data_IF_271470801445
#
_entry.id   IF_271470801445
#
_cell.length_a   1.000
_cell.length_b   1.000
_cell.length_c   1.000
_cell.angle_alpha   90.00
_cell.angle_beta   90.00
_cell.angle_gamma   90.00
#
_symmetry.space_group_name_H-M   'P 1'
#
loop_
_entity.id
_entity.type
_entity.pdbx_description
1 polymer ?
#
# COMPACT_ATOMS: atom_id res chain seq x y z
N UNK A 1 16.69 13.86 -16.42
CA UNK A 1 15.40 14.44 -15.69
C UNK A 1 14.78 13.35 -15.05
N UNK A 2 14.05 14.26 -13.74
CA UNK A 2 13.59 13.58 -12.46
C UNK A 2 12.49 13.16 -13.42
N UNK A 3 11.68 11.64 -12.91
CA UNK A 3 10.42 11.26 -13.45
C UNK A 3 9.87 10.74 -12.31
N UNK A 4 8.91 11.40 -11.54
CA UNK A 4 7.97 10.90 -11.16
C UNK A 4 6.34 11.02 -11.85
N UNK A 5 5.73 9.86 -10.84
CA UNK A 5 4.51 8.94 -10.80
C UNK A 5 3.96 9.46 -9.24
N UNK A 6 2.17 9.66 -9.23
CA UNK A 6 1.37 9.12 -8.99
C UNK A 6 0.93 7.95 -9.44
N UNK A 7 0.61 7.02 -8.90
CA UNK A 7 -0.03 5.67 -9.02
C UNK A 7 -1.03 5.06 -8.51
N UNK A 8 -2.00 4.57 -8.72
CA UNK A 8 -3.15 3.15 -8.25
C UNK A 8 -3.52 2.33 -8.59
N UNK A 9 -4.44 1.51 -7.98
CA UNK A 9 -4.49 0.41 -8.54
C UNK A 9 -6.13 0.02 -8.22
N UNK A 10 -7.19 -0.38 -9.14
CA UNK A 10 -8.24 -0.31 -9.16
C UNK A 10 -8.54 -1.87 -9.66
N UNK A 11 -8.98 -3.00 -9.30
CA UNK A 11 -9.40 -4.56 -9.64
C UNK A 11 -10.20 -4.75 -8.57
N UNK A 12 -11.00 -5.57 -10.02
CA UNK A 12 -12.77 -6.05 -9.84
C UNK A 12 -13.47 -4.99 -9.52
N UNK A 13 -13.71 -3.53 -9.51
CA UNK A 13 -14.33 -2.44 -9.20
C UNK A 13 -14.19 -2.47 -7.73
N UNK A 14 -13.85 -2.35 -6.90
CA UNK A 14 -13.55 -2.66 -5.76
C UNK A 14 -13.92 -0.55 -5.31
N UNK A 15 -12.89 0.14 -5.72
CA UNK A 15 -13.07 1.36 -5.81
C UNK A 15 -13.64 2.21 -7.10
N UNK A 16 -14.38 3.61 -6.80
CA UNK A 16 -14.05 4.31 -8.27
C UNK A 16 -12.92 4.94 -8.03
N UNK A 17 -12.54 5.00 -9.16
CA UNK A 17 -10.87 5.96 -9.49
C UNK A 17 -11.42 7.66 -9.43
N UNK A 18 -10.83 8.13 -8.45
CA UNK A 18 -11.17 9.55 -7.84
C UNK A 18 -9.91 10.36 -9.00
N UNK A 19 -10.61 11.15 -9.94
CA UNK A 19 -9.81 12.39 -10.61
C UNK A 19 -9.20 13.24 -9.33
N UNK A 20 -7.56 13.61 -9.98
CA UNK A 20 -6.79 14.68 -8.75
C UNK A 20 -7.46 15.70 -9.28
N UNK A 21 -7.47 16.95 -8.13
CA UNK A 21 -7.66 18.04 -7.89
C UNK A 21 -6.44 18.78 -8.84
N UNK A 22 -4.95 18.46 -8.55
CA UNK A 22 -4.17 19.20 -8.52
C UNK A 22 -3.43 18.06 -9.78
N UNK A 23 -2.72 18.50 -10.42
CA UNK A 23 -1.77 17.72 -11.69
C UNK A 23 -0.51 18.56 -12.09
N UNK A 24 0.14 18.88 -10.96
CA UNK A 24 1.64 19.52 -10.87
C UNK A 24 2.25 18.72 -12.23
N UNK A 25 3.11 20.16 -12.85
CA UNK A 25 4.40 19.71 -14.08
C UNK A 25 5.41 18.80 -13.37
N UNK A 26 5.49 17.73 -14.57
CA UNK A 26 6.80 16.95 -14.15
C UNK A 26 6.12 15.45 -13.50
N UNK A 27 4.82 15.36 -13.08
CA UNK A 27 4.26 13.98 -12.99
C UNK A 27 3.24 13.48 -13.60
N UNK A 28 3.41 12.28 -13.94
CA UNK A 28 2.65 11.29 -14.50
C UNK A 28 1.60 11.00 -13.41
N UNK A 29 0.20 9.94 -13.70
CA UNK A 29 -0.50 9.95 -12.47
C UNK A 29 -1.02 8.59 -13.57
N UNK A 30 -0.71 7.27 -13.18
CA UNK A 30 -1.54 5.99 -13.59
C UNK A 30 -2.24 5.24 -12.75
N UNK A 31 -3.09 4.50 -13.18
CA UNK A 31 -4.06 4.01 -12.70
C UNK A 31 -3.61 2.29 -13.35
N UNK A 32 -3.30 1.26 -12.72
CA UNK A 32 -3.52 -0.19 -13.18
C UNK A 32 -4.80 -0.81 -12.69
N UNK A 33 -5.53 -1.35 -13.75
CA UNK A 33 -6.87 -1.72 -13.48
C UNK A 33 -6.75 -3.32 -14.46
N UNK A 34 -7.94 -4.15 -14.04
CA UNK A 34 -8.50 -5.25 -14.66
C UNK A 34 -9.95 -4.41 -15.83
N UNK A 35 -10.20 -3.55 -15.38
CA UNK A 35 -11.38 -2.63 -15.72
C UNK A 35 -11.03 -2.53 -17.23
N UNK A 36 -11.60 -2.92 -18.30
CA UNK A 36 -11.26 -2.37 -19.66
C UNK A 36 -12.32 -1.39 -19.64
N UNK A 37 -13.08 -0.87 -19.62
CA UNK A 37 -13.93 0.17 -19.57
C UNK A 37 -14.09 1.76 -19.04
N UNK A 38 -12.83 1.19 -17.58
CA UNK A 38 -12.22 2.24 -16.90
C UNK A 38 -11.35 3.25 -17.86
N UNK A 39 -12.18 4.93 -17.79
CA UNK A 39 -12.04 5.93 -18.08
C UNK A 39 -11.20 6.92 -17.23
N UNK A 40 -10.41 7.84 -17.55
CA UNK A 40 -10.45 9.58 -17.15
C UNK A 40 -9.20 10.28 -18.28
N UNK A 41 -9.43 11.68 -17.92
CA UNK A 41 -9.09 12.30 -18.47
C UNK A 41 -7.44 12.73 -18.17
N UNK A 42 -7.56 12.39 -16.16
CA UNK A 42 -6.09 13.02 -16.06
C UNK A 42 -5.18 11.61 -15.62
N UNK A 43 -5.88 10.37 -15.48
CA UNK A 43 -5.48 8.90 -15.22
C UNK A 43 -4.63 8.36 -16.69
N UNK A 44 -3.45 8.35 -17.21
CA UNK A 44 -3.30 7.28 -17.33
C UNK A 44 -3.58 5.75 -17.31
N UNK A 45 -4.71 5.42 -17.86
CA UNK A 45 -5.37 3.81 -18.05
C UNK A 45 -4.34 2.75 -18.13
N UNK A 46 -3.66 1.80 -17.50
CA UNK A 46 -2.67 0.33 -17.50
C UNK A 46 -3.58 -0.60 -17.19
N UNK A 47 -4.32 -0.83 -18.35
CA UNK A 47 -5.20 -1.95 -18.12
C UNK A 47 -3.95 -3.31 -18.52
N UNK A 48 -4.72 -4.16 -17.32
CA UNK A 48 -3.80 -5.60 -16.74
C UNK A 48 -4.46 -6.42 -16.84
N UNK A 49 -3.58 -7.96 -17.06
CA UNK A 49 -4.09 -8.89 -16.46
C UNK A 49 -4.21 -9.24 -15.30
N UNK A 50 -5.44 -10.14 -14.77
CA UNK A 50 -5.33 -10.79 -12.93
C UNK A 50 -4.66 -11.93 -13.26
N UNK A 51 -3.60 -11.73 -12.20
CA UNK A 51 -3.35 -12.96 -11.94
C UNK A 51 -3.08 -14.38 -11.28
N UNK A 52 -4.43 -13.51 -9.87
CA UNK A 52 -4.64 -14.60 -9.29
C UNK A 52 -6.08 -14.54 -9.27
N UNK A 53 -6.61 -15.33 -8.43
CA UNK A 53 -7.66 -15.49 -8.23
C UNK A 53 -9.05 -14.23 -7.61
N UNK A 54 -7.82 -13.68 -6.67
CA UNK A 54 -8.35 -12.70 -5.52
C UNK A 54 -7.53 -11.52 -5.69
N UNK A 55 -8.49 -10.40 -6.38
CA UNK A 55 -8.86 -8.80 -6.85
C UNK A 55 -7.68 -8.16 -5.77
N UNK A 56 -8.02 -8.50 -4.77
CA UNK A 56 -7.21 -7.39 -3.37
C UNK A 56 -5.11 -8.08 -3.77
N UNK A 57 -5.18 -9.53 -4.33
CA UNK A 57 -3.89 -10.02 -4.47
C UNK A 57 -3.42 -8.92 -5.69
N UNK A 58 -4.16 -9.42 -6.73
CA UNK A 58 -3.87 -8.73 -8.17
C UNK A 58 -3.51 -7.25 -7.74
N UNK A 59 -4.65 -6.15 -6.98
CA UNK A 59 -4.85 -4.74 -6.80
C UNK A 59 -2.84 -4.83 -6.12
N UNK A 60 -2.68 -5.73 -4.80
CA UNK A 60 -1.65 -5.44 -4.41
C UNK A 60 -0.10 -5.43 -5.03
N UNK A 61 -0.04 -6.89 -5.70
CA UNK A 61 1.18 -6.45 -6.41
C UNK A 61 1.28 -5.31 -6.56
N UNK A 62 0.93 -4.86 -7.79
CA UNK A 62 0.94 -3.26 -8.59
C UNK A 62 1.67 -2.37 -7.28
N UNK A 63 0.58 -2.69 -5.94
CA UNK A 63 0.98 -1.02 -5.17
C UNK A 63 2.09 -1.56 -4.17
N UNK A 64 2.21 -2.76 -4.11
CA UNK A 64 3.61 -3.30 -3.63
C UNK A 64 5.18 -3.19 -4.24
N UNK A 65 4.97 -3.45 -5.38
CA UNK A 65 6.02 -4.07 -6.28
C UNK A 65 6.19 -2.91 -7.50
N UNK A 66 6.03 -1.74 -7.60
CA UNK A 66 6.43 -0.60 -7.88
C UNK A 66 7.80 -0.24 -9.45
N UNK A 67 8.21 -1.15 -8.75
CA UNK A 67 10.25 -1.34 -9.24
C UNK A 67 9.84 -1.90 -10.67
N UNK A 68 9.37 -2.87 -10.39
CA UNK A 68 8.79 -3.93 -11.56
C UNK A 68 7.74 -3.58 -12.73
N UNK A 69 7.27 -2.47 -12.34
CA UNK A 69 6.16 -1.53 -13.47
C UNK A 69 6.54 -0.51 -13.79
N UNK A 70 6.94 0.46 -13.11
CA UNK A 70 7.68 1.66 -12.61
C UNK A 70 8.63 2.03 -12.94
N UNK A 71 9.89 1.03 -13.72
CA UNK A 71 11.22 1.09 -13.28
C UNK A 71 11.72 2.47 -13.89
N UNK A 72 10.72 3.51 -14.93
CA UNK A 72 11.43 4.26 -15.69
C UNK A 72 11.43 5.76 -14.86
N UNK A 73 10.85 5.57 -13.41
CA UNK A 73 10.32 6.79 -12.86
C UNK A 73 11.50 6.41 -11.42
N UNK A 74 12.22 7.52 -11.01
CA UNK A 74 13.01 8.00 -9.98
C UNK A 74 12.46 7.79 -8.67
N UNK A 75 10.83 8.45 -8.78
CA UNK A 75 9.95 8.85 -7.44
C UNK A 75 8.72 8.26 -7.70
N UNK A 76 8.00 7.22 -6.77
CA UNK A 76 6.37 6.76 -6.90
C UNK A 76 5.84 7.39 -5.57
N UNK A 77 4.68 7.97 -5.59
CA UNK A 77 3.53 8.03 -4.78
C UNK A 77 2.59 7.19 -4.77
N UNK A 78 2.32 5.69 -4.05
CA UNK A 78 1.12 5.60 -4.54
C UNK A 78 -0.03 6.19 -3.58
N UNK A 79 -1.16 5.95 -3.79
CA UNK A 79 -2.55 6.05 -3.29
C UNK A 79 -3.84 5.37 -3.66
N UNK A 80 -4.24 5.15 -2.51
CA UNK A 80 -5.30 4.24 -2.42
C UNK A 80 -6.44 4.84 -3.68
N UNK A 81 -7.34 4.18 -4.65
CA UNK A 81 -8.12 4.63 -5.69
C UNK A 81 -9.43 5.72 -5.18
N UNK A 82 -9.64 5.69 -4.18
CA UNK A 82 -10.39 6.78 -3.76
C UNK A 82 -9.85 7.55 -2.90
N UNK A 83 -8.78 7.90 -3.39
CA UNK A 83 -8.10 9.47 -2.69
C UNK A 83 -7.75 10.54 -4.00
N UNK A 84 -7.63 11.64 -3.63
CA UNK A 84 -6.98 12.43 -4.65
C UNK A 84 -5.78 13.15 -3.73
N UNK A 85 -5.05 13.87 -5.20
CA UNK A 85 -3.94 14.76 -4.86
C UNK A 85 -4.10 16.28 -4.85
N UNK A 86 -4.32 17.08 -3.61
CA UNK A 86 -4.51 18.62 -3.61
C UNK A 86 -3.78 19.48 -3.54
N UNK A 87 -2.83 19.44 -3.42
CA UNK A 87 -1.50 20.08 -3.04
C UNK A 87 -0.36 19.62 -4.10
N UNK A 88 1.11 20.50 -4.46
CA UNK A 88 2.11 19.67 -4.99
C UNK A 88 2.53 18.50 -4.33
N UNK A 89 2.84 17.50 -4.48
CA UNK A 89 3.46 16.58 -4.46
C UNK A 89 5.12 16.40 -3.86
N UNK A 90 5.37 17.48 -4.49
CA UNK A 90 7.09 17.77 -4.50
C UNK A 90 7.12 18.01 -3.02
N UNK A 91 6.39 18.32 -2.40
CA UNK A 91 6.66 18.74 -1.05
C UNK A 91 6.83 17.43 0.27
N UNK A 92 6.04 16.17 0.11
CA UNK A 92 5.84 15.31 -0.21
C UNK A 92 7.71 14.19 0.30
N UNK A 93 7.60 14.47 -1.35
CA UNK A 93 9.12 13.93 -1.62
C UNK A 93 10.28 14.38 -0.93
N UNK A 94 10.40 16.18 -0.93
CA UNK A 94 11.26 16.84 0.14
C UNK A 94 11.38 16.72 1.13
N UNK A 95 9.86 16.61 2.16
CA UNK A 95 10.58 16.60 3.52
C UNK A 95 10.04 15.10 3.79
N UNK A 96 10.02 14.35 3.19
CA UNK A 96 10.33 12.56 3.59
C UNK A 96 10.76 11.77 2.75
N UNK A 97 12.03 11.73 1.63
CA UNK A 97 12.49 10.53 0.88
C UNK A 97 13.99 11.50 1.07
N UNK A 98 14.40 12.59 1.65
CA UNK A 98 15.18 13.58 1.82
C UNK A 98 16.94 12.61 2.56
N UNK A 99 16.15 11.39 3.48
CA UNK A 99 17.11 10.84 4.37
C UNK A 99 16.73 9.48 4.52
N UNK A 100 15.69 9.01 3.50
CA UNK A 100 15.46 7.62 3.56
C UNK A 100 14.49 6.96 2.22
N UNK A 101 14.16 6.20 1.63
CA UNK A 101 13.93 5.62 0.08
C UNK A 101 12.58 4.99 -0.06
N UNK A 102 11.57 4.79 1.60
CA UNK A 102 10.59 4.99 1.58
C UNK A 102 9.89 5.79 2.82
N UNK A 103 9.13 5.82 2.59
CA UNK A 103 7.63 6.78 3.74
C UNK A 103 6.71 6.39 4.19
N UNK A 104 5.72 6.33 4.58
CA UNK A 104 4.63 5.77 4.80
C UNK A 104 4.25 7.03 6.23
N UNK A 105 2.48 7.01 6.44
CA UNK A 105 1.57 7.44 7.54
C UNK A 105 1.83 6.94 8.42
N UNK A 106 2.03 6.56 9.89
CA UNK A 106 2.11 6.48 10.78
C UNK A 106 0.66 6.69 11.72
N UNK A 107 0.11 5.31 11.75
CA UNK A 107 -1.11 4.71 11.91
C UNK A 107 -1.87 5.52 13.30
N UNK A 108 -1.14 5.66 14.53
CA UNK A 108 -0.95 6.62 15.50
C UNK A 108 -1.02 8.46 15.92
N UNK A 109 -0.87 8.45 14.40
CA UNK A 109 -1.69 10.22 14.20
C UNK A 109 -2.74 10.22 13.78
N UNK A 110 -3.48 8.71 13.31
CA UNK A 110 -5.13 9.35 12.81
C UNK A 110 -5.59 9.61 13.49
N UNK A 111 -6.95 10.93 13.60
CA UNK A 111 -7.68 11.37 14.29
C UNK A 111 -8.31 10.87 15.08
N UNK A 112 -9.01 9.89 14.08
CA UNK A 112 -10.39 9.43 14.45
C UNK A 112 -10.43 7.97 15.25
N UNK A 113 -9.33 7.23 14.53
CA UNK A 113 -8.91 5.63 15.27
C UNK A 113 -7.31 5.49 15.29
N UNK A 114 -6.73 5.97 16.19
CA UNK A 114 -5.46 6.00 16.24
C UNK A 114 -4.84 4.59 17.11
N UNK A 115 -4.03 3.66 16.01
CA UNK A 115 -3.48 2.66 16.42
C UNK A 115 -1.79 2.13 16.47
N UNK A 116 -1.13 1.45 17.32
CA UNK A 116 0.08 1.61 17.58
C UNK A 116 0.63 -0.04 17.33
N UNK A 117 -0.14 -0.80 17.19
CA UNK A 117 -0.24 -2.28 17.10
C UNK A 117 -0.84 -3.46 16.44
N UNK A 118 0.00 -3.78 15.81
CA UNK A 118 -0.47 -5.23 14.64
C UNK A 118 -1.58 -6.23 15.36
N UNK A 119 -1.05 -6.33 16.46
CA UNK A 119 -2.34 -7.52 16.93
C UNK A 119 -3.68 -6.59 17.38
N UNK A 120 -3.53 -5.20 17.60
CA UNK A 120 -5.10 -4.63 17.66
C UNK A 120 -5.78 -4.35 16.53
N UNK A 121 -4.72 -4.34 15.31
CA UNK A 121 -5.10 -4.43 14.21
C UNK A 121 -6.05 -5.41 13.80
N UNK A 122 -5.59 -6.44 14.35
CA UNK A 122 -5.99 -7.84 14.21
C UNK A 122 -7.50 -7.85 14.92
N UNK A 123 -7.37 -7.51 16.05
CA UNK A 123 -8.87 -7.32 16.99
C UNK A 123 -9.60 -6.59 16.02
N UNK A 124 -9.54 -5.60 15.55
CA UNK A 124 -10.25 -4.75 14.84
C UNK A 124 -10.89 -4.62 13.93
N UNK A 125 -10.31 -5.75 12.81
CA UNK A 125 -10.85 -6.67 11.98
C UNK A 125 -11.64 -8.03 11.82
N UNK A 126 -11.27 -8.50 12.60
CA UNK A 126 -12.22 -9.67 13.63
C UNK A 126 -14.01 -9.02 13.99
N UNK A 127 -13.51 -8.13 14.56
CA UNK A 127 -15.03 -7.18 15.09
C UNK A 127 -15.15 -6.76 14.09
N UNK A 128 -14.66 -5.99 13.72
CA UNK A 128 -15.23 -5.81 11.77
C UNK A 128 -16.47 -6.43 10.87
N UNK A 129 -15.50 -7.84 10.64
CA UNK A 129 -16.46 -8.91 10.14
C UNK A 129 -17.59 -9.62 10.85
N UNK A 130 -16.99 -9.58 12.27
CA UNK A 130 -18.15 -10.50 12.62
C UNK A 130 -19.32 -9.18 12.84
N UNK A 131 -19.24 -8.03 12.98
CA UNK A 131 -20.16 -6.90 12.95
C UNK A 131 -21.04 -6.96 11.35
N UNK A 132 -20.11 -7.02 10.24
CA UNK A 132 -20.61 -7.44 8.90
C UNK A 132 -20.87 -8.09 8.55
N UNK A 133 -20.72 -9.30 9.08
CA UNK A 133 -20.91 -10.38 8.40
C UNK A 133 -20.18 -10.74 7.24
N UNK A 134 -18.78 -9.74 6.48
CA UNK A 134 -17.92 -10.08 5.89
C UNK A 134 -16.62 -9.40 6.03
N UNK A 135 -15.78 -10.59 6.09
CA UNK A 135 -14.55 -10.64 6.91
C UNK A 135 -13.62 -9.81 5.83
N UNK A 136 -12.55 -8.90 6.07
CA UNK A 136 -12.17 -8.53 4.90
C UNK A 136 -10.54 -9.05 4.31
N UNK A 137 -10.57 -10.74 5.09
CA UNK A 137 -9.85 -11.44 4.55
C UNK A 137 -9.67 -13.26 5.62
N UNK A 138 -9.18 -14.01 5.45
CA UNK A 138 -9.50 -14.90 6.00
C UNK A 138 -9.10 -15.25 8.02
N UNK A 139 -10.26 -15.48 8.50
CA UNK A 139 -10.16 -15.29 10.26
C UNK A 139 -8.71 -15.76 10.59
N UNK A 140 -8.59 -17.18 10.32
CA UNK A 140 -7.88 -18.13 10.56
C UNK A 140 -6.52 -17.71 10.33
N UNK A 141 -6.10 -17.60 9.10
CA UNK A 141 -4.82 -17.06 8.70
C UNK A 141 -4.41 -15.36 9.31
N UNK A 142 -5.31 -14.94 9.28
CA UNK A 142 -5.06 -13.50 10.48
C UNK A 142 -4.75 -14.08 11.88
N UNK A 143 -5.53 -15.43 12.36
CA UNK A 143 -4.89 -15.83 13.66
C UNK A 143 -3.80 -16.44 13.56
N UNK A 144 -3.39 -17.22 12.78
CA UNK A 144 -1.87 -18.17 12.83
C UNK A 144 -0.72 -17.49 12.36
N UNK A 145 -1.09 -16.27 11.72
CA UNK A 145 0.15 -14.67 11.29
C UNK A 145 0.37 -14.90 12.45
N UNK A 146 -0.68 -13.61 13.59
CA UNK A 146 -0.61 -12.96 14.75
C UNK A 146 0.10 -14.23 15.27
N UNK A 147 -0.20 -15.61 15.70
CA UNK A 147 0.48 -16.32 16.56
C UNK A 147 1.82 -16.33 16.43
N UNK A 148 2.24 -16.60 14.72
CA UNK A 148 3.71 -16.95 14.55
C UNK A 148 4.67 -15.48 14.85
N UNK A 149 3.67 -14.96 14.88
CA UNK A 149 4.52 -13.50 15.15
C UNK A 149 4.73 -13.19 16.11
N UNK A 150 3.74 -13.30 17.45
CA UNK A 150 4.21 -13.83 19.01
C UNK A 150 5.02 -14.90 19.23
N UNK A 151 5.01 -15.88 18.73
CA UNK A 151 6.07 -16.93 19.17
C UNK A 151 7.37 -16.51 18.52
N UNK A 152 7.78 -15.43 17.94
CA UNK A 152 8.86 -14.83 17.03
C UNK A 152 9.40 -13.88 18.24
N UNK A 153 8.61 -13.72 18.81
CA UNK A 153 9.01 -12.33 19.99
C UNK A 153 8.49 -11.02 19.44
N UNK A 154 7.26 -10.98 18.56
CA UNK A 154 7.47 -9.76 17.82
C UNK A 154 6.45 -8.72 18.48
N UNK A 155 7.08 -7.38 19.20
CA UNK A 155 6.50 -6.68 20.99
C UNK A 155 5.44 -6.00 19.73
N UNK A 156 4.38 -6.37 21.22
CA UNK A 156 3.25 -5.09 21.00
C UNK A 156 3.16 -4.06 21.56
N UNK A 157 2.88 -2.65 20.59
CA UNK A 157 3.07 -1.35 20.41
C UNK A 157 3.86 -1.31 19.60
N UNK A 158 4.38 -1.62 18.67
CA UNK A 158 5.79 -1.27 18.27
C UNK A 158 5.42 -0.43 17.20
N UNK A 159 4.34 -0.06 16.95
CA UNK A 159 4.14 0.59 15.81
C UNK A 159 3.03 0.13 15.04
N UNK A 160 2.15 1.28 14.35
CA UNK A 160 1.38 0.85 12.99
C UNK A 160 1.61 1.60 11.82
N UNK A 161 1.72 1.23 10.42
CA UNK A 161 1.52 2.25 9.50
C UNK A 161 0.24 2.00 8.59
N UNK A 162 -0.54 3.17 8.14
CA UNK A 162 -1.23 3.05 6.80
C UNK A 162 -0.28 2.90 5.49
N UNK A 163 -1.18 1.77 4.79
CA UNK A 163 -0.54 1.52 3.31
C UNK A 163 -1.35 2.44 2.33
N UNK A 164 -2.49 3.18 3.10
CA UNK A 164 -3.28 4.03 1.97
C UNK A 164 -2.11 5.05 1.04
N UNK A 165 -0.90 5.81 1.17
CA UNK A 165 -0.31 6.92 0.70
C UNK A 165 1.31 5.72 1.17
N UNK A 166 1.87 5.85 -0.03
CA UNK A 166 3.08 5.88 -0.33
C UNK A 166 4.32 5.95 -0.77
N UNK A 167 5.31 6.87 -0.32
CA UNK A 167 6.45 7.27 -0.87
C UNK A 167 7.11 6.74 -0.78
N UNK A 168 8.18 6.79 -2.43
CA UNK A 168 9.49 5.45 -2.84
C UNK A 168 10.15 6.20 -3.89
N UNK A 169 11.64 6.14 -3.52
CA UNK A 169 13.00 5.63 -4.28
C UNK A 169 12.90 4.72 -4.82
N UNK A 170 11.86 3.78 -5.51
CA UNK A 170 11.57 2.59 -5.69
C UNK A 170 12.02 1.34 -6.58
N UNK A 171 13.44 2.34 -6.84
CA UNK A 171 14.71 1.32 -7.62
C UNK A 171 15.74 1.34 -6.78
N UNK A 172 16.03 1.93 -5.19
CA UNK A 172 17.07 1.66 -4.59
C UNK A 172 16.48 0.57 -3.99
N UNK A 173 17.88 -0.20 -3.82
CA UNK A 173 17.80 -1.69 -3.31
C UNK A 173 17.40 -2.38 -2.10
N UNK A 174 17.83 -1.07 -0.85
CA UNK A 174 16.90 -1.47 -0.15
C UNK A 174 15.57 -1.40 0.22
N UNK A 175 14.94 0.25 -1.03
CA UNK A 175 13.50 -0.35 -0.93
C UNK A 175 12.76 -1.50 -2.07
N UNK A 176 13.66 -1.67 -2.95
CA UNK A 176 13.45 -3.29 -3.40
C UNK A 176 13.39 -4.86 -2.42
N UNK A 177 14.28 -4.56 -1.55
CA UNK A 177 14.52 -5.96 -0.67
C UNK A 177 13.01 -5.75 -0.06
N UNK A 178 12.98 -4.80 0.52
CA UNK A 178 11.88 -4.35 1.56
C UNK A 178 10.60 -4.57 0.76
N UNK A 179 10.28 -4.32 -0.62
CA UNK A 179 9.21 -4.54 -0.81
C UNK A 179 8.49 -5.77 -1.50
N UNK A 180 9.81 -6.73 -1.97
CA UNK A 180 9.51 -8.17 -2.25
C UNK A 180 9.31 -8.96 -1.07
N UNK A 181 9.79 -8.77 0.28
CA UNK A 181 9.93 -9.30 1.19
C UNK A 181 8.05 -9.30 1.41
N UNK A 182 7.91 -7.79 1.27
CA UNK A 182 6.64 -7.60 1.61
C UNK A 182 5.39 -8.26 0.93
N UNK A 183 5.84 -8.58 -0.66
CA UNK A 183 4.59 -9.50 -1.41
C UNK A 183 4.73 -10.68 -0.74
N UNK A 184 5.79 -11.01 -0.70
CA UNK A 184 5.62 -12.56 -0.30
C UNK A 184 5.12 -12.64 1.12
N UNK A 185 5.34 -12.06 1.91
CA UNK A 185 4.05 -11.79 3.33
C UNK A 185 2.78 -12.11 2.53
N UNK A 186 2.16 -11.21 1.55
CA UNK A 186 0.95 -10.83 1.23
C UNK A 186 0.96 -11.75 0.29
N UNK A 187 1.71 -12.84 -0.24
CA UNK A 187 0.83 -13.87 -1.25
C UNK A 187 0.60 -15.15 -0.44
N UNK A 188 1.76 -15.24 0.45
CA UNK A 188 2.04 -16.73 1.29
C UNK A 188 0.72 -16.45 2.53
N UNK A 189 0.76 -15.20 3.26
CA UNK A 189 0.13 -15.05 4.55
C UNK A 189 -1.41 -14.28 4.47
N UNK A 190 -1.85 -13.58 5.36
CA UNK A 190 -3.18 -12.93 5.33
C UNK A 190 -2.70 -11.26 4.10
N UNK A 191 -4.03 -11.45 3.60
CA UNK A 191 -3.47 -10.01 2.25
C UNK A 191 -3.92 -8.82 2.92
N UNK A 192 -3.88 -8.77 4.25
CA UNK A 192 -4.01 -7.23 5.11
C UNK A 192 -2.52 -6.82 5.20
N UNK A 193 -1.49 -5.60 4.24
CA UNK A 193 -0.62 -5.33 4.74
C UNK A 193 -0.10 -4.60 5.55
N UNK A 194 -1.19 -3.95 5.99
CA UNK A 194 -0.94 -3.47 7.52
C UNK A 194 -0.29 -4.46 9.06
N UNK A 195 -0.69 -5.40 8.50
CA UNK A 195 -0.53 -6.48 9.46
C UNK A 195 0.94 -7.18 9.74
N UNK A 196 1.64 -6.36 8.02
CA UNK A 196 2.77 -7.40 8.06
C UNK A 196 4.11 -6.65 8.01
N UNK A 197 3.92 -4.99 7.14
CA UNK A 197 4.85 -3.99 6.85
C UNK A 197 5.70 -3.62 7.97
N UNK A 198 5.18 -3.20 9.13
CA UNK A 198 6.00 -2.90 10.18
C UNK A 198 6.52 -3.95 11.15
N UNK A 199 6.56 -5.13 10.92
CA UNK A 199 7.10 -6.40 11.16
C UNK A 199 8.59 -6.35 10.39
N UNK A 200 8.45 -5.97 9.21
CA UNK A 200 9.66 -6.38 8.03
C UNK A 200 10.79 -4.98 8.46
N UNK A 201 9.65 -3.65 8.31
CA UNK A 201 10.42 -2.51 9.09
C UNK A 201 11.46 -2.71 10.04
N UNK A 202 11.43 -3.90 11.84
CA UNK A 202 12.08 -3.88 12.50
C UNK A 202 12.90 -4.84 11.60
N UNK A 203 13.01 -5.63 11.07
CA UNK A 203 14.06 -6.74 10.70
C UNK A 203 15.34 -5.62 9.76
N UNK A 204 15.41 -4.25 9.47
CA UNK A 204 16.46 -3.62 8.58
C UNK A 204 17.05 -2.34 9.37
N UNK A 205 17.18 -3.09 10.81
CA UNK A 205 17.91 -2.21 11.29
C UNK A 205 18.77 -2.94 12.19
#
# INVERSE_FOLDING_TARGET
MIKKVVYTTIFGGYDDLVEPHYIPDGWDFICFTDDSNLKSDAWKIVKTKTFYNDNTRNAKQFKVLPHRHLSDYDYSIFIDGNMTIRNNPDELIDNYLNSSNIAFFNHNKNLLDPRDCIYKEAEVIFEFGKRNGNYKDNPELIKSQMQTYQDEGYPKNNGLITGMVILRKHNEKDCIVMMEDWWTEIKYHSRRDQLVLIMLLGKTK
#
